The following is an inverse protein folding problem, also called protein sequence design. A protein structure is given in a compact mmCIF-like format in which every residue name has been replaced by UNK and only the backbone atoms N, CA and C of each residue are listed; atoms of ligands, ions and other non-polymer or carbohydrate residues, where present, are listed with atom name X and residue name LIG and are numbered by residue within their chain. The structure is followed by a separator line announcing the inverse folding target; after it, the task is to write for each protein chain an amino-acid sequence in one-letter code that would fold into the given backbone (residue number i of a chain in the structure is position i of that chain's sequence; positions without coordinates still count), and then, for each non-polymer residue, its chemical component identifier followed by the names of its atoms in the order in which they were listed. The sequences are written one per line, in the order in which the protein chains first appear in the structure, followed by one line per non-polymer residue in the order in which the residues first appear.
data_IF_403091370749
#
_entry.id   IF_403091370749
#
_cell.length_a   1.000
_cell.length_b   1.000
_cell.length_c   1.000
_cell.angle_alpha   90.00
_cell.angle_beta   90.00
_cell.angle_gamma   90.00
#
_symmetry.space_group_name_H-M   'P 1'
#
loop_
_entity.id
_entity.type
_entity.pdbx_description
1 polymer ?
#
# COMPACT_ATOMS: atom_id res chain seq x y z
N UNK A 1 4.80 17.31 15.43
CA UNK A 1 5.57 16.10 14.85
C UNK A 1 4.94 14.81 14.41
N UNK A 2 5.52 14.42 13.34
CA UNK A 2 4.93 13.33 13.32
C UNK A 2 5.07 11.98 14.16
N UNK A 3 3.97 11.47 13.89
CA UNK A 3 3.80 10.36 15.08
C UNK A 3 5.01 9.39 14.76
N UNK A 4 5.65 8.32 16.26
CA UNK A 4 6.52 7.21 15.90
C UNK A 4 6.05 6.56 14.52
N UNK A 5 4.73 6.03 14.78
CA UNK A 5 3.74 5.07 14.00
C UNK A 5 4.13 5.29 12.75
N UNK A 6 3.90 6.74 11.97
CA UNK A 6 3.69 6.97 10.69
C UNK A 6 5.48 7.12 10.20
N UNK A 7 5.68 7.67 10.94
CA UNK A 7 7.69 7.31 10.50
C UNK A 7 7.68 6.20 10.22
N UNK A 8 7.81 5.22 11.14
CA UNK A 8 8.31 3.64 10.95
C UNK A 8 7.24 3.62 9.83
N UNK A 9 6.11 3.36 9.44
CA UNK A 9 5.52 3.40 8.10
C UNK A 9 6.40 3.91 7.02
N UNK A 10 6.74 4.95 7.01
CA UNK A 10 7.16 5.98 5.78
C UNK A 10 8.92 5.17 5.13
N UNK A 11 9.46 4.93 6.73
CA UNK A 11 10.65 4.17 6.34
C UNK A 11 10.19 2.57 5.79
N UNK A 12 9.61 1.99 6.35
CA UNK A 12 8.68 0.63 5.80
C UNK A 12 8.85 0.57 4.33
N UNK A 13 7.82 1.98 3.81
CA UNK A 13 7.70 2.26 2.36
C UNK A 13 9.04 2.27 1.47
N UNK A 14 10.09 2.95 2.22
CA UNK A 14 11.42 3.38 1.52
C UNK A 14 11.81 4.47 1.44
N UNK A 15 10.90 5.33 2.13
CA UNK A 15 11.09 6.72 2.09
C UNK A 15 12.63 7.13 2.88
N UNK A 16 12.76 8.14 2.96
CA UNK A 16 13.79 8.69 3.82
C UNK A 16 13.31 9.61 5.05
N UNK A 17 14.16 9.74 5.93
CA UNK A 17 13.55 10.36 7.13
C UNK A 17 13.28 12.10 6.75
N UNK A 18 12.31 12.42 7.22
CA UNK A 18 11.77 13.64 6.64
C UNK A 18 11.35 14.57 7.69
N UNK A 19 11.29 16.03 7.58
CA UNK A 19 10.40 17.09 8.34
C UNK A 19 9.15 16.79 8.52
N UNK A 20 8.69 16.71 9.58
CA UNK A 20 7.92 15.99 10.27
C UNK A 20 5.89 16.41 9.17
N UNK A 21 6.23 17.51 8.77
CA UNK A 21 5.47 18.41 8.18
C UNK A 21 5.44 17.87 6.54
N UNK A 22 6.58 17.71 5.74
CA UNK A 22 6.85 16.77 5.02
C UNK A 22 6.67 15.34 5.11
N UNK A 23 6.63 14.69 6.06
CA UNK A 23 6.62 13.43 6.13
C UNK A 23 4.85 12.91 6.42
N UNK A 24 4.19 13.83 6.56
CA UNK A 24 2.64 13.69 7.04
C UNK A 24 1.72 14.14 5.72
N UNK A 25 2.65 14.92 4.83
CA UNK A 25 1.44 15.04 3.75
C UNK A 25 2.33 14.36 2.68
N UNK A 26 3.07 13.28 2.20
CA UNK A 26 3.62 12.18 1.80
C UNK A 26 2.65 11.08 2.38
N UNK A 27 2.94 10.83 3.61
CA UNK A 27 1.91 10.41 4.30
C UNK A 27 0.31 10.08 3.75
N UNK A 28 -0.71 11.21 4.04
CA UNK A 28 -1.57 12.10 3.04
C UNK A 28 -1.81 11.50 1.82
N UNK A 29 -0.90 11.66 0.91
CA UNK A 29 -0.79 11.34 -0.15
C UNK A 29 -0.92 9.55 -0.40
N UNK A 30 -0.20 9.23 0.25
CA UNK A 30 0.36 7.44 -0.15
C UNK A 30 -1.06 6.83 0.64
N UNK A 31 -1.73 7.34 0.80
CA UNK A 31 -3.43 6.65 1.81
C UNK A 31 -4.30 7.08 0.68
N UNK A 32 -4.27 8.15 -0.19
CA UNK A 32 -5.15 7.96 -1.36
C UNK A 32 -5.69 6.79 -1.96
N UNK A 33 -4.64 6.19 -2.40
CA UNK A 33 -4.75 4.68 -3.35
C UNK A 33 -5.48 4.28 -2.59
N UNK A 34 -4.76 3.61 -1.74
CA UNK A 34 -5.45 2.33 -0.90
C UNK A 34 -6.66 2.49 -0.38
N UNK A 35 -7.23 3.86 0.15
CA UNK A 35 -8.27 3.88 0.32
C UNK A 35 -9.69 3.70 -0.95
N UNK A 36 -9.17 4.47 -2.42
CA UNK A 36 -9.89 4.58 -3.16
C UNK A 36 -9.93 2.40 -3.47
N UNK A 37 -8.70 2.02 -3.46
CA UNK A 37 -8.60 0.49 -4.03
C UNK A 37 -9.31 -0.21 -2.75
N UNK A 38 -9.01 0.03 -1.30
CA UNK A 38 -10.07 -1.30 -0.33
C UNK A 38 -11.97 -0.71 -0.38
N UNK A 39 -11.68 0.53 -0.80
CA UNK A 39 -13.48 0.71 -0.89
C UNK A 39 -14.25 -0.04 -2.28
N UNK A 40 -13.48 -0.22 -3.47
CA UNK A 40 -13.38 -1.10 -4.79
C UNK A 40 -13.76 -2.08 -4.47
N UNK A 41 -12.37 -2.75 -3.60
CA UNK A 41 -12.49 -4.63 -3.01
C UNK A 41 -13.77 -4.59 -2.37
N UNK A 42 -13.83 -3.88 -1.29
CA UNK A 42 -15.65 -4.08 -0.55
C UNK A 42 -16.65 -4.34 -1.40
N UNK A 43 -16.67 -3.28 -2.77
CA UNK A 43 -17.56 -3.64 -3.58
C UNK A 43 -17.50 -4.49 -4.29
N UNK A 44 -16.73 -5.00 -4.64
CA UNK A 44 -16.51 -6.02 -5.27
C UNK A 44 -16.32 -7.75 -4.61
N UNK A 45 -16.50 -7.68 -3.10
CA UNK A 45 -16.50 -8.74 -2.77
C UNK A 45 -18.22 -8.80 -2.20
N UNK A 46 -19.40 -7.52 -2.07
CA UNK A 46 -20.42 -7.53 -1.43
C UNK A 46 -21.09 -7.81 -3.16
N UNK A 47 -20.86 -7.37 -4.15
CA UNK A 47 -21.35 -7.77 -5.41
C UNK A 47 -20.83 -9.21 -5.68
N UNK A 48 -19.63 -9.73 -5.42
CA UNK A 48 -19.27 -10.74 -5.84
C UNK A 48 -18.70 -10.62 -7.49
N UNK A 49 -18.49 -9.48 -7.74
CA UNK A 49 -18.15 -9.31 -9.27
C UNK A 49 -16.45 -9.50 -9.78
N UNK A 50 -16.82 -10.37 -10.29
CA UNK A 50 -15.33 -10.76 -10.81
C UNK A 50 -13.84 -9.58 -11.68
N UNK A 51 -15.09 -8.73 -12.44
CA UNK A 51 -14.82 -8.23 -13.15
C UNK A 51 -13.87 -6.70 -12.67
N UNK A 52 -14.49 -6.44 -11.16
CA UNK A 52 -14.16 -5.54 -10.63
C UNK A 52 -12.72 -5.73 -10.34
N UNK A 53 -12.71 -7.17 -9.35
CA UNK A 53 -11.06 -7.69 -9.19
C UNK A 53 -10.01 -7.64 -10.14
N UNK A 54 -10.86 -7.92 -11.70
CA UNK A 54 -9.54 -7.67 -12.68
C UNK A 54 -9.37 -6.31 -13.45
N UNK A 55 -10.44 -5.82 -13.06
CA UNK A 55 -10.07 -3.76 -13.36
C UNK A 55 -8.78 -3.45 -12.45
N UNK A 56 -8.92 -4.07 -11.03
CA UNK A 56 -8.47 -3.40 -10.15
C UNK A 56 -7.08 -4.06 -10.29
N UNK A 57 -6.62 -5.24 -10.52
CA UNK A 57 -5.72 -6.03 -10.56
C UNK A 57 -5.19 -5.69 -11.77
N UNK A 58 -5.04 -5.44 -13.05
CA UNK A 58 -4.77 -4.91 -13.86
C UNK A 58 -4.35 -3.48 -13.83
N UNK A 59 -5.31 -2.55 -12.99
CA UNK A 59 -4.84 -1.15 -12.77
C UNK A 59 -3.66 -1.06 -11.71
N UNK A 60 -3.14 -2.34 -10.35
CA UNK A 60 -2.24 -2.20 -10.07
C UNK A 60 -1.21 -3.13 -10.67
N UNK A 61 -1.48 -3.96 -11.17
CA UNK A 61 0.04 -4.56 -12.54
C UNK A 61 0.09 -3.47 -13.36
N UNK A 62 -0.61 -2.60 -13.94
CA UNK A 62 0.11 -0.99 -14.21
C UNK A 62 0.97 -0.48 -13.59
N UNK A 63 0.70 -0.19 -12.51
CA UNK A 63 1.56 0.98 -11.59
C UNK A 63 2.76 -0.29 -11.28
N UNK A 64 2.78 -1.28 -10.96
CA UNK A 64 4.16 -1.83 -11.03
C UNK A 64 5.04 -1.63 -11.94
N UNK A 65 4.53 -1.91 -13.17
CA UNK A 65 4.87 -2.06 -14.61
C UNK A 65 5.30 -0.63 -14.97
N UNK A 66 4.63 0.40 -14.86
CA UNK A 66 5.19 1.68 -14.99
C UNK A 66 4.69 2.73 -13.89
N UNK A 67 5.75 2.61 -12.77
CA UNK A 67 5.78 3.13 -12.08
C UNK A 67 5.23 5.04 -11.97
N UNK A 68 6.28 5.35 -13.28
CA UNK A 68 6.21 6.67 -13.57
C UNK A 68 5.00 7.63 -13.86
N UNK A 69 4.22 6.58 -14.52
CA UNK A 69 2.71 6.84 -14.81
C UNK A 69 1.36 6.57 -14.32
N UNK A 70 1.83 5.74 -12.68
CA UNK A 70 0.86 5.47 -12.13
C UNK A 70 -0.50 6.60 -11.85
N UNK A 71 -1.77 6.21 -12.49
CA UNK A 71 -2.73 7.36 -12.37
C UNK A 71 -3.30 7.46 -11.24
N UNK A 72 -2.75 6.94 -10.18
CA UNK A 72 -3.39 7.27 -8.61
C UNK A 72 -2.45 8.64 -8.34
N UNK A 73 -1.45 8.19 -8.31
CA UNK A 73 -0.41 9.28 -7.79
C UNK A 73 -0.35 10.50 -8.92
N UNK A 74 -0.56 10.32 -10.46
CA UNK A 74 -0.97 11.42 -11.02
C UNK A 74 -1.93 12.45 -10.59
N UNK A 75 -3.19 11.42 -10.78
CA UNK A 75 -4.10 12.25 -10.05
C UNK A 75 -4.53 12.85 -8.67
N UNK A 76 -3.94 12.27 -8.00
CA UNK A 76 -3.42 12.83 -6.72
C UNK A 76 -2.47 14.35 -6.84
N UNK A 77 -1.64 14.30 -7.58
CA UNK A 77 -0.71 15.33 -7.80
C UNK A 77 -1.76 16.55 -8.73
N UNK A 78 -2.50 16.23 -9.80
CA UNK A 78 -3.24 17.24 -10.41
C UNK A 78 -4.03 17.72 -9.48
N UNK A 79 -4.88 16.62 -8.63
CA UNK A 79 -5.92 17.31 -7.81
C UNK A 79 -6.13 18.03 -6.86
N UNK A 80 -5.11 17.01 -5.69
CA UNK A 80 -4.63 17.41 -4.49
C UNK A 80 -3.53 18.13 -4.04
N UNK A 81 -2.12 17.57 -4.91
CA UNK A 81 -1.10 18.15 -4.47
C UNK A 81 -0.65 19.81 -4.63
N UNK A 82 -0.70 20.22 -6.17
CA UNK A 82 -0.30 21.22 -6.72
C UNK A 82 -1.26 21.69 -6.71
N UNK A 83 -2.45 22.06 -6.23
CA UNK A 83 -3.22 23.02 -6.00
C UNK A 83 -3.31 23.61 -4.66
N UNK A 84 -3.14 22.76 -3.40
CA UNK A 84 -2.82 22.83 -1.97
C UNK A 84 -1.40 22.99 -2.02
N UNK A 85 -0.60 23.43 -2.68
CA UNK A 85 1.08 23.56 -2.35
C UNK A 85 1.70 22.51 -1.73
N UNK A 86 1.12 20.73 -2.17
CA UNK A 86 1.42 19.71 -1.07
C UNK A 86 2.68 19.56 -1.60
N UNK A 87 3.55 18.35 -1.17
CA UNK A 87 4.77 17.59 -1.48
C UNK A 87 4.07 16.93 -2.40
N UNK A 88 4.74 16.52 -4.10
CA UNK A 88 3.73 15.82 -5.09
C UNK A 88 4.28 14.31 -4.86
N UNK A 89 3.89 13.52 -4.83
CA UNK A 89 4.23 11.69 -4.75
C UNK A 89 5.27 11.81 -6.04
N UNK A 90 6.22 10.98 -6.31
CA UNK A 90 6.95 10.46 -7.36
C UNK A 90 6.41 9.25 -7.29
N UNK A 91 7.65 8.57 -8.51
CA UNK A 91 7.33 7.17 -8.76
C UNK A 91 7.59 6.43 -7.36
N UNK A 92 6.37 5.27 -7.16
CA UNK A 92 6.70 4.68 -6.09
C UNK A 92 7.85 3.59 -5.52
N UNK A 93 8.19 3.70 -4.34
CA UNK A 93 9.50 2.91 -4.30
C UNK A 93 9.43 1.30 -4.33
N UNK A 94 10.50 1.03 -4.48
CA UNK A 94 10.50 -0.90 -4.24
C UNK A 94 9.67 -1.43 -3.15
N UNK A 95 9.77 -1.23 -2.19
CA UNK A 95 8.80 -1.79 -1.23
C UNK A 95 7.43 -1.74 -1.53
N UNK A 96 7.16 -0.80 -1.93
CA UNK A 96 5.14 -0.07 -2.52
C UNK A 96 5.20 -0.85 -3.71
N UNK A 97 6.18 -0.89 -4.91
CA UNK A 97 5.53 -1.31 -5.70
C UNK A 97 5.49 -2.96 -5.65
N UNK A 98 6.42 -3.85 -4.91
CA UNK A 98 6.32 -5.03 -4.40
C UNK A 98 4.86 -5.12 -3.68
N UNK A 99 4.70 -4.08 -2.40
CA UNK A 99 3.35 -4.57 -1.87
C UNK A 99 2.02 -4.17 -3.19
N UNK A 100 1.63 -3.39 -4.10
CA UNK A 100 1.54 -3.23 -5.26
C UNK A 100 0.82 -4.92 -5.76
N UNK A 101 2.06 -5.52 -6.14
CA UNK A 101 2.33 -6.38 -6.67
C UNK A 101 1.39 -7.65 -6.63
N UNK A 102 1.67 -7.52 -5.28
CA UNK A 102 1.02 -8.67 -4.24
C UNK A 102 -0.40 -8.25 -4.35
N UNK A 103 -0.86 -7.47 -3.88
CA UNK A 103 -2.20 -7.11 -4.19
C UNK A 103 -2.90 -7.38 -5.81
N UNK A 104 -1.91 -7.12 -6.41
CA UNK A 104 -2.19 -7.03 -7.96
C UNK A 104 -2.61 -8.70 -8.28
N UNK A 105 -1.87 -9.66 -7.56
CA UNK A 105 -2.14 -10.96 -7.62
C UNK A 105 -2.99 -12.00 -7.05
N UNK A 106 -3.23 -11.14 -5.55
CA UNK A 106 -4.37 -11.60 -4.74
C UNK A 106 -5.88 -11.20 -5.89
N UNK A 107 -6.10 -9.65 -6.16
CA UNK A 107 -7.00 -10.04 -6.93
C UNK A 107 -7.12 -10.38 -8.78
N UNK A 108 -6.11 -10.90 -9.18
CA UNK A 108 -6.26 -11.66 -9.80
C UNK A 108 -6.70 -13.37 -9.52
N UNK A 109 -6.08 -13.64 -8.34
CA UNK A 109 -6.63 -15.19 -8.17
C UNK A 109 -7.96 -15.06 -7.74
N UNK A 110 -8.61 -13.93 -6.87
CA UNK A 110 -10.36 -13.90 -6.42
C UNK A 110 -10.93 -13.74 -7.87
N UNK A 111 -10.54 -13.05 -8.80
CA UNK A 111 -11.43 -12.74 -9.98
C UNK A 111 -11.70 -14.19 -10.72
N UNK A 112 -9.78 -14.80 -10.86
CA UNK A 112 -10.39 -16.24 -11.71
C UNK A 112 -10.96 -17.27 -10.81
N UNK A 113 -10.68 -17.30 -9.67
CA UNK A 113 -11.16 -18.17 -8.90
C UNK A 113 -13.10 -18.19 -8.85
N UNK A 114 -13.59 -16.97 -9.12
CA UNK A 114 -15.37 -16.32 -9.34
C UNK A 114 -15.32 -16.72 -10.22
N UNK A 115 -14.57 -16.39 -11.81
CA UNK A 115 -15.10 -17.01 -13.32
C UNK A 115 -15.07 -18.57 -13.00
N UNK A 116 -14.20 -19.25 -12.19
CA UNK A 116 -14.05 -20.48 -12.29
C UNK A 116 -15.28 -21.15 -11.25
N UNK A 117 -16.40 -20.65 -10.24
CA UNK A 117 -16.95 -20.56 -9.82
C UNK A 117 -16.31 -21.38 -8.50
N UNK A 118 -15.19 -21.66 -7.98
CA UNK A 118 -14.62 -21.72 -7.17
C UNK A 118 -14.75 -20.84 -5.86
N UNK A 119 -15.83 -20.59 -5.07
CA UNK A 119 -16.08 -19.40 -4.50
C UNK A 119 -15.40 -19.87 -3.16
N UNK A 120 -15.40 -21.10 -2.43
CA UNK A 120 -13.98 -21.06 -0.92
C UNK A 120 -12.95 -20.54 -1.52
N UNK A 121 -12.06 -20.96 -3.12
CA UNK A 121 -11.17 -19.98 -3.15
C UNK A 121 -11.05 -18.36 -3.67
N UNK A 122 -12.46 -18.28 -3.98
CA UNK A 122 -12.26 -16.70 -3.82
C UNK A 122 -12.60 -15.93 -2.24
N UNK A 123 -13.01 -17.01 -1.92
CA UNK A 123 -13.47 -15.80 -0.36
C UNK A 123 -11.69 -16.08 0.37
N UNK A 124 -11.08 -17.31 0.43
CA UNK A 124 -9.34 -16.56 0.88
C UNK A 124 -8.84 -15.97 0.32
N UNK A 125 -9.03 -15.08 -0.59
CA UNK A 125 -8.17 -14.52 -1.35
C UNK A 125 -8.91 -13.09 -1.08
N UNK A 126 -10.36 -12.72 -0.85
CA UNK A 126 -10.53 -12.13 -0.45
C UNK A 126 -10.63 -11.47 1.06
N UNK A 127 -10.62 -12.52 2.20
CA UNK A 127 -10.56 -12.47 3.23
C UNK A 127 -8.70 -12.14 3.55
N UNK A 128 -8.18 -12.42 2.73
CA UNK A 128 -6.45 -12.02 2.76
C UNK A 128 -6.53 -10.04 2.15
N UNK A 129 -7.20 -10.03 1.11
CA UNK A 129 -7.25 -9.16 0.73
C UNK A 129 -7.73 -8.08 1.68
N UNK A 130 -8.32 -8.51 2.42
CA UNK A 130 -9.29 -7.09 3.99
C UNK A 130 -9.02 -7.26 5.07
N UNK A 131 -7.83 -8.34 5.08
CA UNK A 131 -7.39 -7.96 6.15
C UNK A 131 -5.99 -7.16 5.86
N UNK A 132 -5.22 -7.88 4.77
CA UNK A 132 -3.69 -6.37 4.37
C UNK A 132 -4.56 -5.26 4.13
N UNK A 133 -5.71 -5.44 3.70
CA UNK A 133 -5.70 -3.51 3.55
C UNK A 133 -6.13 -2.96 4.87
N UNK A 134 -7.12 -3.77 5.51
CA UNK A 134 -7.00 -3.39 6.74
C UNK A 134 -5.83 -2.92 7.95
N UNK A 135 -4.84 -3.95 7.99
CA UNK A 135 -3.99 -3.05 8.56
C UNK A 135 -3.30 -2.18 8.13
N UNK A 136 -3.12 -2.08 6.39
CA UNK A 136 -2.42 -0.92 6.09
C UNK A 136 -3.04 0.27 6.34
N UNK A 137 -4.38 0.74 6.65
CA UNK A 137 -5.20 2.02 6.44
C UNK A 137 -5.75 2.03 7.98
N UNK A 138 -5.59 1.07 9.00
CA UNK A 138 -5.76 1.25 10.19
C UNK A 138 -4.71 1.21 11.05
N UNK A 139 -3.62 -0.08 10.51
CA UNK A 139 -2.54 -0.25 11.71
C UNK A 139 -1.30 0.48 11.14
N UNK A 140 -1.48 1.35 10.40
CA UNK A 140 -0.52 1.80 9.34
C UNK A 140 0.51 1.17 9.25
N UNK A 141 0.79 0.00 8.57
CA UNK A 141 1.22 -1.60 8.65
C UNK A 141 1.61 -2.31 7.28
N UNK A 142 2.09 -1.97 5.99
CA UNK A 142 1.99 -2.24 5.15
C UNK A 142 2.51 -4.02 5.04
N UNK A 143 2.24 -4.95 4.89
CA UNK A 143 2.51 -6.23 5.28
C UNK A 143 3.19 -7.03 3.58
N UNK A 144 2.80 -5.99 2.56
CA UNK A 144 3.80 -6.62 1.83
C UNK A 144 5.12 -5.40 1.42
N UNK A 145 5.04 -4.36 2.30
CA UNK A 145 6.59 -3.75 1.89
C UNK A 145 6.96 -4.45 3.17
N UNK A 146 6.69 -5.06 4.19
CA UNK A 146 7.69 -5.62 5.33
C UNK A 146 7.48 -6.81 4.40
N UNK A 147 6.85 -7.86 3.89
CA UNK A 147 7.35 -9.16 3.32
C UNK A 147 8.72 -9.08 2.32
N UNK A 148 8.46 -7.39 1.14
CA UNK A 148 9.92 -7.36 0.62
C UNK A 148 11.26 -7.39 1.82
N UNK A 149 10.98 -6.41 2.81
CA UNK A 149 12.77 -6.31 3.52
C UNK A 149 12.78 -8.09 3.51
N UNK A 150 11.65 -8.81 4.46
CA UNK A 150 12.19 -10.12 4.85
C UNK A 150 12.81 -10.86 3.79
N UNK A 151 12.36 -10.86 2.39
CA UNK A 151 13.03 -11.53 1.16
C UNK A 151 13.94 -10.97 0.57
N UNK A 152 14.41 -9.22 0.93
CA UNK A 152 16.10 -9.01 1.09
C UNK A 152 16.54 -9.51 2.18
N UNK A 153 16.58 -10.11 3.32
CA UNK A 153 17.76 -10.60 4.21
C UNK A 153 17.25 -9.68 5.35
N UNK A 154 16.49 -8.23 5.34
CA UNK A 154 16.57 -7.21 6.21
C UNK A 154 15.71 -7.43 7.51
N UNK A 155 15.43 -8.62 7.82
CA UNK A 155 14.05 -8.86 8.66
C UNK A 155 14.85 -7.53 9.95
N UNK A 156 15.79 -7.42 10.69
CA UNK A 156 16.30 -6.67 11.55
C UNK A 156 15.48 -5.06 11.50
N UNK A 157 15.76 -4.82 10.37
CA UNK A 157 15.14 -3.36 9.79
C UNK A 157 13.43 -3.32 9.81
N UNK A 158 13.06 -4.88 8.82
CA UNK A 158 11.53 -5.04 9.19
C UNK A 158 10.76 -4.84 10.25
N UNK A 159 11.31 -5.36 11.10
CA UNK A 159 10.75 -5.33 12.43
C UNK A 159 10.91 -3.97 13.36
N UNK A 160 12.31 -3.49 12.98
CA UNK A 160 12.12 -1.81 13.51
C UNK A 160 11.55 -0.52 13.13
N UNK A 161 10.64 -1.16 12.07
CA UNK A 161 9.28 -0.84 11.22
C UNK A 161 7.90 -0.77 11.46
N UNK A 162 8.10 -1.92 12.44
CA UNK A 162 6.85 -1.93 12.70
C UNK A 162 6.03 -1.39 13.83
N UNK A 163 4.32 -1.14 13.46
CA UNK A 163 3.66 0.10 14.79
C UNK A 163 3.99 0.42 15.46
N UNK A 164 4.34 -0.64 16.42
CA UNK A 164 4.97 -1.05 17.70
C UNK A 164 6.23 -0.88 18.37
N UNK A 165 6.99 -0.72 17.22
CA UNK A 165 8.26 -1.30 17.34
C UNK A 165 9.07 0.26 17.99
N UNK A 166 9.74 0.78 18.85
CA UNK A 166 10.63 1.79 19.78
C UNK A 166 11.13 2.85 18.59
N UNK A 167 11.05 3.84 18.55
CA UNK A 167 12.51 5.02 17.34
C UNK A 167 13.85 4.91 18.16
N UNK A 168 14.64 4.26 16.94
CA UNK A 168 16.17 3.96 17.81
C UNK A 168 16.32 5.53 18.71
N UNK A 169 16.91 4.99 19.91
CA UNK A 169 17.73 6.34 20.76
C UNK A 169 18.05 6.93 20.12
N UNK A 170 17.99 8.24 19.67
CA UNK A 170 19.11 9.68 19.38
C UNK A 170 19.37 9.81 20.77
N UNK A 171 20.73 9.06 21.34
CA UNK A 171 21.69 9.70 22.15
C UNK A 171 22.48 8.51 22.07
N UNK A 172 23.71 8.49 21.81
CA UNK A 172 24.62 7.78 22.65
C UNK A 172 26.26 8.36 21.95
N UNK A 173 26.35 9.38 22.23
CA UNK A 173 27.86 10.16 22.17
C UNK A 173 28.60 8.98 22.97
#
# INVERSE_FOLDING_TARGET
MSTPVVSNFMRQQGFPDEPADACNMRFAGLYFQPRIVFSLVIVGIVLQSPWVFLLLSAVLWWNVLFPGVNPFERAYNRLIATPRGRVPLGAAPGPRRFAQGMAAAFLLGAALSLLAGLHVLAWIFEAFLVVAFSALLFGKFCLGAYVFHLLRGKAGFANSTLPWARPPRSGGA
#
